data_IF_992132738861
#
_entry.id   IF_992132738861
#
_cell.length_a   1.000
_cell.length_b   1.000
_cell.length_c   1.000
_cell.angle_alpha   90.00
_cell.angle_beta   90.00
_cell.angle_gamma   90.00
#
_symmetry.space_group_name_H-M   'P 1'
#
loop_
_entity.id
_entity.type
_entity.pdbx_description
1 polymer ?
#
# COMPACT_ATOMS: atom_id res chain seq x y z
N UNK A 1 26.34 -6.26 -9.69
CA UNK A 1 26.08 -4.57 -9.58
C UNK A 1 25.04 -4.19 -8.30
N UNK A 2 23.79 -4.60 -8.40
CA UNK A 2 23.10 -4.34 -7.62
C UNK A 2 23.54 -4.47 -5.68
N UNK A 3 23.73 -5.82 -5.74
CA UNK A 3 24.32 -6.34 -4.19
C UNK A 3 25.91 -5.30 -3.75
N UNK A 4 26.39 -5.01 -4.48
CA UNK A 4 27.68 -3.98 -4.07
C UNK A 4 27.57 -2.75 -3.95
N UNK A 5 25.97 -2.00 -4.51
CA UNK A 5 25.65 -0.75 -4.21
C UNK A 5 24.62 -1.10 -3.09
N UNK A 6 24.00 -2.28 -2.33
CA UNK A 6 23.37 -2.83 -0.90
C UNK A 6 24.57 -2.60 -0.10
N UNK A 7 25.82 -3.07 -0.39
CA UNK A 7 26.63 -3.19 0.35
C UNK A 7 27.30 -1.48 0.61
N UNK A 8 27.67 -0.86 0.16
CA UNK A 8 28.11 0.01 0.25
C UNK A 8 27.07 1.35 1.29
N UNK A 9 25.77 1.10 0.47
CA UNK A 9 24.36 1.84 1.86
C UNK A 9 24.98 1.16 2.78
N UNK A 10 24.71 0.35 2.95
CA UNK A 10 25.33 -0.82 4.58
C UNK A 10 26.62 -0.14 5.03
N UNK A 11 27.62 0.43 4.29
CA UNK A 11 28.76 1.24 5.30
C UNK A 11 27.88 2.28 5.84
N UNK A 12 26.90 3.00 5.77
CA UNK A 12 26.34 4.56 6.24
C UNK A 12 26.46 4.14 7.99
N UNK A 13 26.92 4.75 8.95
CA UNK A 13 26.83 4.54 10.81
C UNK A 13 25.25 4.43 10.72
N UNK A 14 24.40 5.33 9.83
CA UNK A 14 22.88 5.25 9.50
C UNK A 14 22.05 4.46 9.67
N UNK A 15 22.71 3.54 9.05
CA UNK A 15 21.70 2.58 8.34
C UNK A 15 21.86 1.24 9.39
N UNK A 16 20.51 0.77 9.57
CA UNK A 16 20.42 -0.28 10.77
C UNK A 16 20.12 -1.32 9.54
N UNK A 17 19.01 -1.39 9.00
CA UNK A 17 18.81 -2.57 7.74
C UNK A 17 18.55 -1.98 6.56
N UNK A 18 18.70 -2.78 5.69
CA UNK A 18 18.13 -3.17 4.06
C UNK A 18 17.21 -3.87 3.91
N UNK A 19 16.16 -3.94 3.18
CA UNK A 19 15.11 -4.59 3.10
C UNK A 19 14.34 -4.25 1.72
N UNK A 20 14.24 -5.33 0.59
CA UNK A 20 13.77 -5.49 -0.77
C UNK A 20 12.22 -5.52 -0.45
N UNK A 21 11.11 -4.41 -1.15
CA UNK A 21 9.58 -4.61 -1.12
C UNK A 21 9.51 -5.16 -2.55
N UNK A 22 7.85 -5.21 -2.87
CA UNK A 22 7.83 -4.91 -4.18
C UNK A 22 7.26 -6.03 -4.72
N UNK A 23 7.54 -6.51 -5.79
CA UNK A 23 7.55 -7.41 -6.71
C UNK A 23 9.05 -8.67 -6.51
N UNK A 24 9.84 -7.81 -6.74
CA UNK A 24 10.99 -8.48 -6.34
C UNK A 24 11.47 -8.64 -4.90
N UNK A 25 10.43 -8.73 -4.24
CA UNK A 25 10.60 -9.34 -2.58
C UNK A 25 9.81 -10.52 -2.66
N UNK A 26 8.81 -11.09 -3.61
CA UNK A 26 8.47 -12.14 -3.87
C UNK A 26 9.12 -13.26 -4.91
N UNK A 27 8.30 -14.10 -5.61
CA UNK A 27 8.91 -15.30 -6.35
C UNK A 27 8.41 -15.02 -8.26
N UNK A 28 7.07 -13.87 -7.90
CA UNK A 28 6.89 -13.77 -9.44
C UNK A 28 7.15 -12.02 -9.75
N UNK A 29 8.40 -12.20 -10.33
CA UNK A 29 9.04 -10.49 -10.71
C UNK A 29 9.64 -10.99 -12.39
N UNK A 30 9.44 -10.22 -13.31
CA UNK A 30 10.25 -9.93 -14.28
C UNK A 30 11.44 -9.50 -14.37
N UNK A 31 12.55 -9.95 -15.32
CA UNK A 31 14.07 -8.64 -15.30
C UNK A 31 13.68 -7.46 -15.48
N UNK A 32 12.14 -7.12 -16.01
CA UNK A 32 12.36 -5.14 -16.18
C UNK A 32 11.55 -5.00 -14.98
N UNK A 33 11.17 -5.62 -13.44
CA UNK A 33 10.44 -5.08 -12.94
C UNK A 33 11.50 -3.80 -11.89
N UNK A 34 11.07 -2.89 -11.10
CA UNK A 34 11.89 -2.08 -10.28
C UNK A 34 12.29 -2.63 -8.93
N UNK A 35 13.34 -1.59 -8.51
CA UNK A 35 13.69 -2.37 -7.61
C UNK A 35 12.71 -1.46 -5.95
N UNK A 36 12.35 -2.24 -5.39
CA UNK A 36 11.34 -0.89 -4.17
C UNK A 36 12.47 -1.56 -3.12
N UNK A 37 13.21 -0.83 -2.76
CA UNK A 37 14.18 -0.91 -1.37
C UNK A 37 13.96 -0.11 -0.10
N UNK A 38 13.73 -0.77 0.94
CA UNK A 38 13.62 -0.05 2.02
C UNK A 38 15.22 0.10 2.79
N UNK A 39 15.44 1.33 3.10
CA UNK A 39 16.62 1.69 4.08
C UNK A 39 16.38 2.12 5.38
N UNK A 40 16.29 1.57 6.29
CA UNK A 40 15.95 1.97 7.81
C UNK A 40 17.22 2.50 8.29
N UNK A 41 16.42 3.53 8.61
CA UNK A 41 17.63 4.51 9.58
C UNK A 41 17.65 4.78 10.96
N UNK A 42 18.83 5.18 11.77
CA UNK A 42 18.36 6.04 12.96
C UNK A 42 18.05 7.25 12.65
N UNK A 43 19.10 7.82 11.84
CA UNK A 43 18.90 9.38 11.85
C UNK A 43 19.36 9.46 9.99
N UNK A 44 18.85 10.82 9.60
CA UNK A 44 19.08 11.16 8.03
C UNK A 44 20.88 10.93 7.84
N UNK A 45 20.49 10.59 6.31
CA UNK A 45 21.94 10.39 5.74
C UNK A 45 22.25 11.56 5.08
N UNK A 46 23.16 12.31 4.80
CA UNK A 46 23.48 13.10 3.94
C UNK A 46 23.11 12.96 2.68
N UNK A 47 22.69 13.74 1.80
CA UNK A 47 22.46 13.88 0.23
C UNK A 47 23.63 13.56 -0.32
N UNK A 48 24.82 14.37 0.00
CA UNK A 48 25.78 14.33 -1.20
C UNK A 48 26.58 13.23 -0.90
N UNK A 49 26.68 12.44 0.44
CA UNK A 49 27.65 11.10 0.68
C UNK A 49 26.33 10.01 -0.46
N UNK A 50 24.66 10.31 -0.52
CA UNK A 50 24.13 9.65 -0.88
C UNK A 50 24.53 9.12 -2.27
N UNK A 51 24.88 10.51 -2.86
CA UNK A 51 25.15 11.12 -4.47
C UNK A 51 26.27 10.64 -4.96
N UNK A 52 27.45 10.25 -4.11
CA UNK A 52 28.67 9.85 -4.15
C UNK A 52 28.39 8.66 -4.24
N UNK A 53 27.76 7.99 -3.78
CA UNK A 53 27.35 6.23 -4.17
C UNK A 53 26.84 6.10 -5.24
N UNK A 54 26.06 6.51 -5.55
CA UNK A 54 24.11 6.52 -6.41
C UNK A 54 25.21 6.78 -7.62
N UNK A 55 26.19 7.48 -7.87
CA UNK A 55 26.96 8.25 -9.15
C UNK A 55 27.55 6.95 -9.56
N UNK A 56 28.09 5.66 -8.59
CA UNK A 56 28.58 4.72 -9.04
C UNK A 56 28.05 3.53 -9.95
N UNK A 57 26.89 3.90 -9.79
CA UNK A 57 25.80 2.71 -9.83
C UNK A 57 24.68 3.28 -10.72
N UNK A 58 24.30 4.44 -11.09
CA UNK A 58 23.18 5.02 -11.76
C UNK A 58 23.44 5.96 -12.49
N UNK A 59 23.10 5.51 -13.82
CA UNK A 59 22.87 6.69 -15.16
C UNK A 59 22.46 7.98 -14.89
N UNK A 60 21.05 8.44 -13.86
CA UNK A 60 20.25 8.99 -13.38
C UNK A 60 20.08 8.52 -12.01
N UNK A 61 19.90 9.97 -11.71
CA UNK A 61 18.87 9.95 -10.16
C UNK A 61 18.45 11.62 -9.51
N UNK A 62 17.32 11.08 -8.91
CA UNK A 62 16.76 12.46 -7.99
C UNK A 62 17.19 12.27 -6.45
N UNK A 63 17.39 12.90 -5.80
CA UNK A 63 17.95 12.70 -4.71
C UNK A 63 16.84 13.49 -3.75
N UNK A 64 16.52 13.16 -2.45
CA UNK A 64 15.93 13.71 -1.18
C UNK A 64 14.45 13.85 -1.90
N UNK A 65 13.14 13.30 -2.89
CA UNK A 65 12.34 13.42 -3.16
C UNK A 65 10.96 12.87 -1.70
N UNK A 66 10.12 14.04 -1.56
CA UNK A 66 9.30 13.89 -0.40
C UNK A 66 7.97 13.92 -0.91
N UNK A 67 7.52 13.35 -1.97
CA UNK A 67 6.39 13.22 -2.84
C UNK A 67 5.27 12.01 -2.24
N UNK A 68 6.22 10.74 -1.85
CA UNK A 68 5.90 9.71 -1.13
C UNK A 68 5.84 9.23 0.17
N UNK A 69 7.29 9.17 0.00
CA UNK A 69 8.14 9.37 1.43
C UNK A 69 9.81 9.79 0.84
N UNK A 70 10.39 9.74 1.97
CA UNK A 70 11.94 10.31 2.03
C UNK A 70 12.68 9.15 0.72
N UNK A 71 12.97 9.49 -0.50
CA UNK A 71 13.41 8.66 -1.52
C UNK A 71 14.26 9.51 -2.04
N UNK A 72 15.16 8.40 -2.89
CA UNK A 72 16.12 8.65 -3.84
C UNK A 72 15.38 7.70 -5.39
N UNK A 73 14.92 8.76 -6.25
CA UNK A 73 14.65 8.11 -7.57
C UNK A 73 15.36 7.74 -8.34
N UNK A 74 16.18 6.44 -8.84
CA UNK A 74 17.30 6.37 -9.38
C UNK A 74 16.94 5.25 -10.94
N UNK A 75 17.82 5.61 -11.89
CA UNK A 75 17.61 4.31 -13.30
C UNK A 75 19.29 3.87 -12.84
N UNK A 76 19.54 2.80 -12.75
CA UNK A 76 20.76 1.73 -12.86
C UNK A 76 21.00 1.83 -14.16
N UNK A 77 22.82 1.77 -14.13
CA UNK A 77 23.26 1.64 -15.55
C UNK A 77 22.82 0.49 -16.35
N UNK A 78 22.29 -0.52 -16.39
CA UNK A 78 21.55 -1.31 -16.50
C UNK A 78 20.24 -1.13 -17.21
N UNK A 79 19.63 0.25 -16.94
CA UNK A 79 18.13 0.91 -17.41
C UNK A 79 17.36 0.08 -16.43
N UNK A 80 17.47 -0.75 -15.30
CA UNK A 80 16.16 -1.16 -14.09
C UNK A 80 16.29 0.21 -13.48
N UNK A 81 15.02 0.75 -13.07
CA UNK A 81 14.75 1.42 -12.25
C UNK A 81 14.79 1.11 -10.42
N UNK A 82 15.19 2.05 -9.67
CA UNK A 82 15.19 1.71 -8.08
C UNK A 82 14.57 3.09 -7.54
N UNK A 83 13.62 2.68 -7.03
CA UNK A 83 13.35 3.33 -5.53
C UNK A 83 13.90 3.22 -4.30
N UNK A 84 14.91 4.10 -3.69
CA UNK A 84 15.82 3.79 -2.48
C UNK A 84 14.51 4.16 -1.35
N UNK A 85 14.05 4.19 -0.46
CA UNK A 85 12.92 4.73 0.12
C UNK A 85 13.80 4.19 2.29
N UNK A 86 13.89 5.68 2.32
CA UNK A 86 14.80 5.77 3.87
C UNK A 86 13.51 6.12 5.10
N UNK A 87 13.49 4.84 5.80
CA UNK A 87 12.44 4.84 6.87
C UNK A 87 13.35 4.71 8.07
N UNK A 88 12.98 6.20 8.93
CA UNK A 88 13.33 6.04 10.51
C UNK A 88 12.98 4.72 11.49
N UNK A 89 13.94 3.50 11.65
CA UNK A 89 13.65 2.59 12.80
C UNK A 89 12.42 2.21 13.42
N UNK A 90 12.65 3.16 13.97
CA UNK A 90 11.60 3.69 15.11
C UNK A 90 10.55 4.01 15.01
N UNK A 91 10.46 4.92 14.31
CA UNK A 91 9.01 5.60 13.82
C UNK A 91 8.23 4.29 12.99
N UNK A 92 8.65 3.43 12.46
CA UNK A 92 8.09 2.75 11.32
C UNK A 92 7.32 1.65 12.12
N UNK A 93 8.40 0.87 13.23
CA UNK A 93 7.90 0.05 14.17
C UNK A 93 7.12 0.74 15.25
N UNK A 94 6.85 2.02 15.19
CA UNK A 94 5.50 2.22 16.25
C UNK A 94 4.48 2.52 15.05
N UNK A 95 4.58 3.02 14.13
CA UNK A 95 3.65 2.57 13.48
C UNK A 95 3.04 0.96 13.27
N UNK A 96 3.58 0.44 12.86
CA UNK A 96 3.48 -1.00 13.16
C UNK A 96 2.30 -1.69 14.06
N UNK A 97 3.41 -1.11 15.15
CA UNK A 97 2.67 -1.07 17.08
C UNK A 97 0.95 -0.69 16.80
N UNK A 98 1.07 0.55 16.21
CA UNK A 98 -0.17 1.19 16.43
C UNK A 98 -1.52 0.59 15.95
N UNK A 99 -1.55 -0.69 14.42
CA UNK A 99 -1.88 -1.15 13.72
C UNK A 99 -2.11 -2.20 14.23
N UNK A 100 -0.97 -3.23 14.15
CA UNK A 100 -0.91 -5.08 14.31
C UNK A 100 -1.19 -5.26 15.78
N UNK A 101 -1.09 -4.32 16.61
CA UNK A 101 -0.71 -4.26 18.39
C UNK A 101 -2.43 -3.60 19.16
N UNK A 102 -2.09 -2.75 18.71
CA UNK A 102 -3.38 -1.18 19.18
C UNK A 102 -4.68 -1.27 18.17
N UNK A 103 -4.74 -1.95 17.34
CA UNK A 103 -6.12 -2.24 16.38
C UNK A 103 -5.97 -0.87 15.55
N UNK A 104 -5.21 -0.26 15.16
CA UNK A 104 -5.85 1.44 14.82
C UNK A 104 -6.70 1.08 13.45
N UNK A 105 -7.55 1.48 13.11
CA UNK A 105 -8.27 1.74 11.34
C UNK A 105 -7.58 2.84 11.21
N UNK A 106 -7.34 3.09 9.53
CA UNK A 106 -7.42 4.01 9.20
C UNK A 106 -8.09 4.15 7.68
N UNK A 107 -8.63 5.42 6.97
CA UNK A 107 -9.82 5.26 6.43
C UNK A 107 -8.92 4.65 4.59
N UNK A 108 -8.15 4.21 4.68
CA UNK A 108 -7.54 2.94 3.48
C UNK A 108 -6.27 2.76 3.92
N UNK A 109 -5.63 1.33 3.29
CA UNK A 109 -4.65 1.22 3.34
C UNK A 109 -4.24 0.70 4.78
N UNK A 110 -5.06 0.07 5.54
CA UNK A 110 -4.23 0.29 6.78
C UNK A 110 -3.15 -0.47 7.32
N UNK A 111 -3.46 -1.70 6.65
CA UNK A 111 -2.43 -2.91 7.41
C UNK A 111 -1.03 -3.06 6.10
N UNK A 112 -1.16 -2.09 5.04
CA UNK A 112 0.11 -1.96 4.17
C UNK A 112 1.48 -1.82 4.75
N UNK A 113 1.84 -1.18 5.52
CA UNK A 113 3.26 -1.39 5.83
C UNK A 113 3.22 -2.45 6.86
N UNK A 114 2.09 -2.96 7.70
CA UNK A 114 2.67 -4.04 8.20
C UNK A 114 2.82 -5.61 7.16
N UNK A 115 1.98 -5.54 6.01
CA UNK A 115 2.51 -5.69 4.63
C UNK A 115 3.86 -6.21 4.60
N UNK A 116 4.33 -5.00 4.45
CA UNK A 116 5.17 -4.94 4.12
C UNK A 116 6.70 -5.43 4.80
N UNK A 117 6.63 -5.19 5.85
CA UNK A 117 7.25 -5.93 6.42
C UNK A 117 7.42 -7.24 7.12
N UNK A 118 5.97 -7.87 6.56
CA UNK A 118 5.87 -9.23 6.78
C UNK A 118 6.47 -9.66 5.36
N UNK A 119 6.34 -9.09 4.14
CA UNK A 119 6.70 -9.60 3.19
C UNK A 119 8.05 -9.16 2.38
N UNK A 120 8.70 -8.57 2.97
CA UNK A 120 10.12 -7.88 2.73
C UNK A 120 10.67 -8.59 2.55
N UNK A 121 12.31 -9.01 1.99
CA UNK A 121 13.15 -9.59 1.88
C UNK A 121 14.53 -9.07 2.64
N UNK A 122 14.97 -9.29 3.86
CA UNK A 122 16.15 -8.88 4.42
C UNK A 122 17.63 -9.12 3.80
N UNK A 123 18.01 -7.98 3.31
CA UNK A 123 19.24 -7.97 2.44
C UNK A 123 20.82 -7.70 3.55
N UNK A 124 20.23 -6.92 4.53
CA UNK A 124 21.42 -5.94 5.69
C UNK A 124 20.52 -6.35 6.86
N UNK A 125 20.87 -6.34 7.80
CA UNK A 125 20.65 -6.21 9.73
C UNK A 125 21.58 -6.02 10.25
N UNK A 126 22.27 -5.00 10.80
CA UNK A 126 23.15 -4.95 11.43
C UNK A 126 23.37 -5.50 12.85
N UNK A 127 22.29 -5.78 13.33
CA UNK A 127 22.21 -5.83 14.97
C UNK A 127 21.13 -7.44 15.28
N UNK A 128 20.28 -7.31 14.21
CA UNK A 128 19.47 -8.33 13.80
C UNK A 128 17.94 -8.03 14.13
N UNK A 129 17.88 -6.40 14.20
CA UNK A 129 16.96 -5.73 14.94
C UNK A 129 15.18 -5.86 13.72
N UNK A 130 16.13 -5.73 12.90
CA UNK A 130 14.96 -5.60 11.76
C UNK A 130 14.14 -7.36 11.73
N UNK A 131 15.27 -8.52 11.39
CA UNK A 131 14.87 -9.91 12.00
C UNK A 131 13.88 -10.06 13.04
N UNK A 132 14.18 -9.30 14.13
CA UNK A 132 13.51 -9.35 15.42
C UNK A 132 12.09 -8.92 15.37
N UNK A 133 11.58 -8.00 14.80
CA UNK A 133 10.60 -6.97 14.92
C UNK A 133 9.68 -8.10 13.68
N UNK A 134 10.34 -8.56 12.64
CA UNK A 134 9.22 -9.03 11.25
C UNK A 134 8.89 -10.11 12.18
N UNK A 135 9.78 -10.91 13.09
CA UNK A 135 9.41 -12.36 13.67
C UNK A 135 8.32 -12.08 15.29
N UNK A 136 8.00 -10.48 15.30
CA UNK A 136 7.24 -10.04 16.85
C UNK A 136 6.11 -10.04 16.45
N UNK A 137 6.37 -9.52 14.71
CA UNK A 137 5.17 -9.22 14.01
C UNK A 137 4.49 -9.99 13.06
N UNK A 138 4.89 -11.20 13.14
CA UNK A 138 4.42 -12.67 12.12
C UNK A 138 3.57 -13.15 12.92
N UNK A 139 2.75 -12.83 13.87
CA UNK A 139 1.24 -13.58 14.73
C UNK A 139 0.27 -13.25 13.49
N UNK A 140 -0.80 -14.32 14.49
CA UNK A 140 -2.15 -14.52 13.39
C UNK A 140 -2.74 -12.88 13.42
N UNK A 141 -3.90 -12.87 12.25
CA UNK A 141 -4.13 -11.26 12.14
C UNK A 141 -5.33 -10.79 13.01
N UNK A 142 -4.85 -10.08 13.97
CA UNK A 142 -5.80 -9.76 15.13
C UNK A 142 -7.21 -9.68 14.56
N UNK A 143 -8.28 -10.33 16.10
CA UNK A 143 -9.57 -10.17 15.60
C UNK A 143 -10.46 -8.88 15.69
N UNK A 144 -9.86 -8.26 16.82
CA UNK A 144 -9.90 -7.38 16.92
C UNK A 144 -9.25 -5.63 16.27
N UNK A 145 -8.77 -5.62 15.09
CA UNK A 145 -8.20 -4.85 14.20
C UNK A 145 -9.11 -5.48 13.07
N UNK A 146 -9.58 -6.69 12.64
CA UNK A 146 -10.67 -7.12 11.24
C UNK A 146 -11.88 -6.08 11.90
N UNK A 147 -12.61 -6.33 13.24
CA UNK A 147 -13.52 -5.80 13.44
C UNK A 147 -13.54 -4.03 13.18
N UNK A 148 -12.56 -3.56 13.82
CA UNK A 148 -11.95 -2.24 13.65
C UNK A 148 -12.49 -1.64 12.54
N UNK A 149 -11.41 -2.64 11.40
CA UNK A 149 -11.24 -1.89 10.21
C UNK A 149 -12.75 -2.21 9.70
N UNK A 150 -13.19 -3.53 9.70
CA UNK A 150 -14.85 -3.43 8.95
C UNK A 150 -15.74 -2.31 9.74
N UNK A 151 -15.75 -1.92 10.74
CA UNK A 151 -16.20 -0.91 11.04
C UNK A 151 -16.03 0.47 11.25
N UNK A 152 -14.78 0.67 10.66
CA UNK A 152 -14.21 1.85 10.35
C UNK A 152 -15.22 2.60 8.51
N UNK A 153 -14.50 1.13 7.58
CA UNK A 153 -14.64 1.58 6.58
C UNK A 153 -16.34 1.12 6.52
N UNK A 154 -17.16 0.71 6.60
CA UNK A 154 -18.63 0.71 6.67
C UNK A 154 -19.02 2.27 6.93
N UNK A 155 -18.44 3.16 7.83
CA UNK A 155 -19.02 4.05 8.05
C UNK A 155 -18.52 5.14 6.84
N UNK A 156 -17.38 5.13 6.06
CA UNK A 156 -16.49 5.64 4.74
C UNK A 156 -17.52 4.90 4.03
N UNK A 157 -18.19 3.89 3.51
CA UNK A 157 -18.50 3.36 2.05
C UNK A 157 -20.34 2.93 2.56
N UNK A 158 -20.84 3.25 3.64
CA UNK A 158 -22.85 2.97 3.66
C UNK A 158 -22.86 3.92 4.84
N UNK A 159 -22.62 3.88 6.36
CA UNK A 159 -23.66 4.27 7.33
C UNK A 159 -23.19 5.87 7.70
N UNK A 160 -22.39 6.32 7.12
CA UNK A 160 -21.97 7.71 7.74
C UNK A 160 -22.93 9.04 7.28
N UNK A 161 -23.36 10.05 7.47
CA UNK A 161 -23.73 10.97 6.64
C UNK A 161 -22.61 11.51 5.57
N UNK A 162 -21.29 11.83 5.67
CA UNK A 162 -20.27 12.04 5.50
C UNK A 162 -20.12 10.69 4.19
N UNK A 163 -20.60 9.64 4.24
CA UNK A 163 -19.85 8.38 3.33
C UNK A 163 -19.88 8.76 1.62
N UNK A 164 -19.03 8.45 1.11
CA UNK A 164 -18.54 8.05 -0.25
C UNK A 164 -19.39 8.27 -0.73
N UNK A 165 -20.26 7.30 -1.22
CA UNK A 165 -22.01 7.51 -2.26
C UNK A 165 -22.63 8.90 -1.91
N UNK A 166 -22.84 9.17 -0.91
CA UNK A 166 -23.49 10.92 -0.68
C UNK A 166 -22.93 11.63 -0.96
N UNK A 167 -21.56 11.51 -1.28
CA UNK A 167 -21.05 12.52 -1.53
C UNK A 167 -20.63 12.55 -2.75
N UNK A 168 -20.87 11.31 -3.51
CA UNK A 168 -20.72 11.20 -5.31
C UNK A 168 -21.88 11.28 -5.70
N UNK A 169 -23.29 10.83 -5.01
CA UNK A 169 -24.94 11.60 -5.00
C UNK A 169 -24.62 12.92 -5.38
N UNK A 170 -23.72 13.81 -4.34
CA UNK A 170 -23.87 15.57 -4.70
C UNK A 170 -23.36 15.66 -5.32
N UNK A 171 -22.08 15.29 -6.19
CA UNK A 171 -20.80 15.41 -6.97
C UNK A 171 -21.84 15.53 -8.53
N UNK A 172 -22.11 14.57 -8.51
CA UNK A 172 -23.00 13.98 -9.59
C UNK A 172 -23.93 15.22 -9.87
N UNK A 173 -24.79 15.51 -8.89
CA UNK A 173 -25.82 16.22 -8.74
C UNK A 173 -25.53 17.42 -9.13
N UNK A 174 -24.21 18.20 -8.69
CA UNK A 174 -23.52 19.63 -9.63
C UNK A 174 -22.51 19.15 -10.48
N UNK A 175 -22.95 18.16 -11.04
CA UNK A 175 -22.40 17.80 -12.78
C UNK A 175 -20.82 17.67 -12.45
N UNK A 176 -20.06 17.85 -11.28
CA UNK A 176 -18.45 17.12 -11.13
C UNK A 176 -18.22 16.33 -11.19
N UNK A 177 -17.39 15.98 -12.55
CA UNK A 177 -17.02 14.55 -12.46
C UNK A 177 -15.47 14.01 -12.28
N UNK A 178 -14.91 15.69 -11.76
CA UNK A 178 -13.82 15.41 -10.91
C UNK A 178 -13.58 15.05 -9.65
N UNK A 179 -14.91 15.50 -9.16
CA UNK A 179 -15.19 15.01 -7.86
C UNK A 179 -15.56 14.07 -7.62
N UNK A 180 -17.04 13.41 -8.73
CA UNK A 180 -16.98 11.90 -8.74
C UNK A 180 -15.68 11.09 -8.86
N UNK A 181 -14.79 11.36 -9.72
CA UNK A 181 -14.12 10.26 -9.93
C UNK A 181 -12.89 10.21 -8.54
N UNK A 182 -13.02 11.21 -8.05
CA UNK A 182 -11.71 11.43 -6.66
C UNK A 182 -12.78 10.53 -5.61
N UNK A 183 -13.71 10.71 -5.48
CA UNK A 183 -15.06 9.66 -4.39
C UNK A 183 -15.14 8.62 -5.01
N UNK A 184 -15.19 7.98 -6.27
CA UNK A 184 -15.16 6.86 -6.43
C UNK A 184 -13.69 5.56 -5.93
N UNK A 185 -12.81 6.78 -6.00
CA UNK A 185 -11.48 6.05 -5.88
C UNK A 185 -10.61 6.25 -4.39
N UNK A 186 -11.26 6.82 -3.68
CA UNK A 186 -11.85 6.60 -2.31
C UNK A 186 -12.40 5.52 -1.76
N UNK A 187 -13.74 5.78 -2.53
CA UNK A 187 -14.82 4.33 -2.01
C UNK A 187 -14.01 3.24 -1.94
N UNK A 188 -12.92 2.86 -3.69
CA UNK A 188 -12.47 1.89 -3.86
C UNK A 188 -11.37 1.38 -2.60
N UNK A 189 -10.83 2.28 -2.70
CA UNK A 189 -9.55 1.78 -1.49
C UNK A 189 -9.88 1.54 -0.08
N UNK A 190 -10.80 1.98 0.42
CA UNK A 190 -11.93 1.82 1.52
C UNK A 190 -12.75 -0.01 1.52
N UNK A 191 -13.17 -0.25 0.55
CA UNK A 191 -13.70 -1.42 -0.32
C UNK A 191 -12.61 -2.19 -0.36
N UNK A 192 -11.62 -1.84 -0.31
CA UNK A 192 -10.56 -3.23 -0.89
C UNK A 192 -9.47 -3.13 0.53
N UNK A 193 -9.41 -2.30 1.42
CA UNK A 193 -9.62 -2.69 2.35
C UNK A 193 -10.12 -3.29 3.97
N UNK A 194 -11.31 -2.93 3.47
CA UNK A 194 -12.12 -3.93 4.56
C UNK A 194 -12.63 -5.64 3.66
N UNK A 195 -12.06 -5.61 2.17
CA UNK A 195 -11.95 -7.24 2.28
C UNK A 195 -10.51 -7.57 2.22
N UNK A 196 -9.77 -7.55 2.63
CA UNK A 196 -8.61 -8.29 3.19
C UNK A 196 -8.44 -7.90 4.61
N UNK A 197 -9.11 -6.79 5.66
CA UNK A 197 -9.22 -7.31 6.68
C UNK A 197 -10.86 -8.20 7.19
N UNK A 198 -11.98 -8.62 6.51
CA UNK A 198 -12.66 -9.69 6.11
C UNK A 198 -12.18 -10.95 6.42
N UNK A 199 -10.89 -11.08 5.19
CA UNK A 199 -9.94 -12.30 4.97
C UNK A 199 -8.73 -12.49 6.13
N UNK A 200 -9.01 -12.00 6.91
CA UNK A 200 -7.79 -11.60 7.91
C UNK A 200 -6.44 -11.77 7.05
N UNK A 201 -6.51 -11.04 5.65
CA UNK A 201 -5.32 -10.48 5.40
C UNK A 201 -4.49 -9.31 5.21
N UNK A 202 -3.19 -8.96 5.64
CA UNK A 202 -2.95 -7.92 5.16
C UNK A 202 -2.82 -7.14 4.20
N UNK A 203 -3.17 -5.80 3.77
CA UNK A 203 -3.48 -5.21 2.44
C UNK A 203 -2.33 -5.29 1.83
N UNK A 204 -1.94 -5.49 0.49
CA UNK A 204 -0.70 -5.83 -0.42
C UNK A 204 -0.16 -4.21 -0.97
N UNK A 205 -1.01 -3.38 -1.10
CA UNK A 205 -0.87 -1.64 -2.04
C UNK A 205 -1.60 -1.71 -2.78
N UNK A 206 -1.72 -0.78 -3.76
CA UNK A 206 -2.97 -0.18 -4.09
C UNK A 206 -2.84 -1.63 -6.02
N UNK A 207 -2.08 -2.52 -6.21
CA UNK A 207 -1.68 -2.81 -7.63
C UNK A 207 -2.42 -4.29 -7.83
N UNK A 208 -2.79 -4.50 -8.80
CA UNK A 208 -3.41 -5.90 -9.04
C UNK A 208 -5.06 -6.11 -7.79
N UNK A 209 -5.07 -5.33 -7.52
CA UNK A 209 -5.98 -5.81 -6.27
C UNK A 209 -7.49 -7.14 -6.54
N UNK A 210 -8.02 -7.21 -7.49
CA UNK A 210 -8.75 -7.73 -7.96
C UNK A 210 -8.35 -8.76 -8.02
N UNK A 211 -7.29 -8.93 -8.82
CA UNK A 211 -6.74 -10.58 -9.19
C UNK A 211 -5.64 -11.12 -7.73
N UNK A 212 -5.56 -10.55 -7.18
CA UNK A 212 -4.68 -10.45 -5.90
C UNK A 212 -6.54 -11.14 -4.87
N UNK A 213 -7.27 -10.26 -4.37
CA UNK A 213 -8.67 -11.16 -3.69
C UNK A 213 -8.78 -12.09 -4.44
N UNK A 214 -9.03 -12.34 -5.82
CA UNK A 214 -9.48 -13.64 -6.26
C UNK A 214 -8.63 -14.58 -5.93
N UNK A 215 -7.51 -14.82 -5.69
CA UNK A 215 -6.04 -15.53 -5.17
C UNK A 215 -6.17 -15.54 -4.32
N UNK A 216 -6.27 -15.16 -3.04
CA UNK A 216 -6.03 -14.93 -1.67
C UNK A 216 -7.57 -15.10 -0.98
N UNK A 217 -8.05 -14.27 -1.32
CA UNK A 217 -9.53 -14.32 -0.49
C UNK A 217 -10.52 -15.69 -0.47
N UNK A 218 -10.66 -16.05 0.65
CA UNK A 218 -11.61 -17.25 0.74
C UNK A 218 -13.32 -17.06 0.81
N UNK A 219 -13.34 -15.60 0.97
CA UNK A 219 -14.55 -14.94 1.26
C UNK A 219 -14.65 -13.78 0.49
N UNK A 220 -14.99 -13.86 -0.63
CA UNK A 220 -15.84 -12.50 -1.39
C UNK A 220 -17.18 -12.30 -1.66
N UNK A 221 -17.48 -10.92 -2.10
CA UNK A 221 -19.01 -10.53 -2.22
C UNK A 221 -19.35 -11.32 -3.36
N UNK A 222 -21.05 -11.51 -3.50
CA UNK A 222 -21.57 -12.28 -5.18
C UNK A 222 -21.13 -10.78 -5.65
N UNK A 223 -20.67 -11.77 -7.41
CA UNK A 223 -20.76 -10.84 -8.35
C UNK A 223 -19.53 -9.67 -8.29
N UNK A 224 -18.56 -10.03 -7.61
CA UNK A 224 -17.34 -9.37 -7.05
C UNK A 224 -16.54 -8.92 -8.03
N UNK A 225 -16.04 -9.35 -9.18
CA UNK A 225 -15.48 -8.61 -10.15
C UNK A 225 -16.08 -7.83 -11.22
N UNK A 226 -17.50 -8.59 -11.95
CA UNK A 226 -18.17 -7.96 -12.47
C UNK A 226 -19.07 -7.02 -11.98
N UNK A 227 -19.40 -6.39 -11.08
CA UNK A 227 -19.95 -5.14 -9.82
C UNK A 227 -18.57 -4.30 -10.23
N UNK A 228 -17.49 -4.83 -9.88
CA UNK A 228 -15.94 -3.32 -9.79
C UNK A 228 -16.01 -3.12 -12.03
N UNK A 229 -15.96 -4.24 -12.51
CA UNK A 229 -16.29 -3.93 -13.95
C UNK A 229 -17.49 -3.10 -14.28
N UNK A 230 -17.98 -3.30 -14.08
CA UNK A 230 -19.67 -2.43 -14.61
C UNK A 230 -19.24 -0.80 -13.77
N UNK A 231 -19.05 -0.96 -12.84
CA UNK A 231 -18.45 0.59 -12.32
C UNK A 231 -17.19 1.24 -12.90
N UNK A 232 -16.56 0.38 -13.04
CA UNK A 232 -15.07 1.00 -14.42
C UNK A 232 -15.39 1.77 -15.68
N UNK A 233 -16.96 0.38 -16.02
CA UNK A 233 -17.02 0.92 -17.37
C UNK A 233 -17.70 2.59 -17.27
N UNK A 234 -18.48 2.61 -16.37
CA UNK A 234 -19.07 3.60 -16.16
C UNK A 234 -18.86 5.36 -15.19
N UNK A 235 -17.68 5.11 -14.65
CA UNK A 235 -17.49 6.27 -13.87
C UNK A 235 -16.85 7.44 -14.32
N UNK A 236 -16.08 6.98 -15.30
CA UNK A 236 -15.43 7.91 -16.64
C UNK A 236 -16.53 8.94 -17.17
N UNK A 237 -17.59 8.75 -17.86
CA UNK A 237 -18.38 9.03 -18.59
C UNK A 237 -19.92 9.91 -17.97
N UNK A 238 -20.06 10.90 -17.70
CA UNK A 238 -20.96 11.38 -17.66
C UNK A 238 -22.57 11.39 -17.57
N UNK A 239 -22.72 10.68 -18.66
CA UNK A 239 -23.89 10.37 -18.91
C UNK A 239 -24.34 9.04 -18.31
N UNK A 240 -23.41 8.17 -17.78
CA UNK A 240 -23.48 6.80 -17.17
C UNK A 240 -23.06 6.99 -15.36
N UNK A 241 -23.23 8.53 -14.96
CA UNK A 241 -23.81 8.67 -13.53
C UNK A 241 -24.14 7.85 -12.97
N UNK A 242 -25.88 8.24 -13.52
CA UNK A 242 -26.70 7.57 -12.69
C UNK A 242 -26.11 6.04 -12.46
N UNK A 243 -25.43 5.22 -13.59
CA UNK A 243 -25.45 4.16 -13.10
C UNK A 243 -24.38 3.57 -12.15
N UNK A 244 -23.48 4.44 -12.28
CA UNK A 244 -22.49 4.65 -11.01
C UNK A 244 -22.94 4.85 -9.46
N UNK A 245 -24.36 5.38 -9.57
CA UNK A 245 -24.74 4.98 -8.35
C UNK A 245 -25.31 3.93 -8.00
N UNK A 246 -26.10 3.17 -9.03
CA UNK A 246 -26.23 1.47 -8.89
C UNK A 246 -25.38 0.57 -8.99
N UNK A 247 -24.11 1.18 -9.29
CA UNK A 247 -23.69 0.34 -9.33
C UNK A 247 -22.50 0.04 -7.89
N UNK A 248 -22.35 1.19 -7.39
CA UNK A 248 -21.88 1.64 -6.09
C UNK A 248 -22.96 0.79 -4.88
N UNK A 249 -24.04 1.21 -4.95
CA UNK A 249 -25.33 0.43 -4.10
C UNK A 249 -25.07 -1.15 -3.97
N UNK A 250 -24.91 -1.53 -5.32
CA UNK A 250 -25.02 -3.54 -5.51
C UNK A 250 -23.51 -3.94 -4.55
N UNK A 251 -22.21 -3.07 -4.48
CA UNK A 251 -21.48 -3.46 -4.58
C UNK A 251 -21.38 -3.04 -3.21
N UNK A 252 -21.93 -2.46 -1.99
CA UNK A 252 -21.72 -2.21 -0.87
C UNK A 252 -23.00 -2.92 -0.46
N UNK A 253 -24.45 -3.08 -1.06
CA UNK A 253 -25.10 -4.33 -0.60
C UNK A 253 -24.19 -5.90 -0.40
N UNK A 254 -23.78 -6.11 -1.37
CA UNK A 254 -23.01 -7.48 -1.61
C UNK A 254 -22.59 -7.75 -0.78
N UNK A 255 -21.23 -6.52 -0.27
CA UNK A 255 -20.08 -6.80 0.84
C UNK A 255 -21.19 -6.99 1.76
N UNK A 256 -22.17 -6.16 2.60
CA UNK A 256 -22.65 -5.89 3.73
C UNK A 256 -23.42 -7.34 4.08
N UNK A 257 -23.35 -8.27 2.98
CA UNK A 257 -24.09 -10.09 3.52
C UNK A 257 -22.81 -11.11 4.20
N UNK A 258 -21.34 -10.42 3.57
CA UNK A 258 -20.37 -11.30 4.33
C UNK A 258 -19.46 -10.84 5.38
N UNK A 259 -20.27 -9.62 6.17
CA UNK A 259 -19.47 -9.56 7.71
C UNK A 259 -20.39 -9.59 8.57
#
# INVERSE_FOLDING_TARGET
MIQQLFKEISLFKEVDAIALGGSRAGENYDEKSDYDVYVYINSPIDEKNRKNILNKFCKYMEIGNHFWEYEDNCILNNGIEIDILYRNMKDFMQDIENIAVKCQARNSYTTCMWHNLRTCKILYDKNGNLTKYKEKYSFDYPEQLKKNIINHQLKLIDSSLPAYPNQIKKAIARGDSVSVNHRISEFLASYFDMIFAINSLTHPGEKRLIQLCKKQCKILPENFEENLELLFSHMFSKENHLQCIEDIENIVRNVKKII
#
